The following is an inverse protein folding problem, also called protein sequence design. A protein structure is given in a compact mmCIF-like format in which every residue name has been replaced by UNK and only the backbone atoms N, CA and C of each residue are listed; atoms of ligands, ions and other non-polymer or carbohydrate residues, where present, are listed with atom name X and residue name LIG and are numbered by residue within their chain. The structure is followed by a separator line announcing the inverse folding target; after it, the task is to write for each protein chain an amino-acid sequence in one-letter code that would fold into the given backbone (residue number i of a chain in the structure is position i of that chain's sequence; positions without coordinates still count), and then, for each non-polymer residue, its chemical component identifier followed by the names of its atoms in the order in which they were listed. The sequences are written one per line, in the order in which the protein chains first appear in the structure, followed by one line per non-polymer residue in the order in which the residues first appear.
data_IF_627054949444
#
_entry.id   IF_627054949444
#
_cell.length_a   1.000
_cell.length_b   1.000
_cell.length_c   1.000
_cell.angle_alpha   90.00
_cell.angle_beta   90.00
_cell.angle_gamma   90.00
#
_symmetry.space_group_name_H-M   'P 1'
#
loop_
_entity.id
_entity.type
_entity.pdbx_description
1 polymer ?
#
# COMPACT_ATOMS: atom_id res chain seq x y z
N UNK A 1 -7.37 -9.28 -4.58
CA UNK A 1 -6.04 -9.01 -4.22
C UNK A 1 -6.54 -7.58 -3.17
N UNK A 2 -7.30 -6.48 -3.56
CA UNK A 2 -8.00 -5.30 -3.39
C UNK A 2 -7.96 -5.31 -1.49
N UNK A 3 -8.20 -6.68 -0.93
CA UNK A 3 -8.54 -7.08 0.43
C UNK A 3 -6.62 -6.81 0.98
N UNK A 4 -6.26 -7.95 0.32
CA UNK A 4 -4.65 -8.55 0.97
C UNK A 4 -3.89 -7.39 0.98
N UNK A 5 -4.10 -6.32 -0.39
CA UNK A 5 -2.97 -4.88 -0.48
C UNK A 5 -3.74 -3.83 0.43
N UNK A 6 -4.63 -3.68 0.75
CA UNK A 6 -5.29 -2.85 1.87
C UNK A 6 -4.47 -3.26 3.10
N UNK A 7 -4.79 -4.62 3.83
CA UNK A 7 -4.43 -4.96 4.90
C UNK A 7 -3.11 -5.26 5.09
N UNK A 8 -2.01 -5.50 3.92
CA UNK A 8 -0.60 -5.72 4.16
C UNK A 8 0.13 -4.62 4.08
N UNK A 9 -0.02 -3.67 3.30
CA UNK A 9 0.37 -2.09 3.64
C UNK A 9 0.23 -1.49 4.96
N UNK A 10 -1.51 -1.43 5.55
CA UNK A 10 -1.24 -1.15 6.61
C UNK A 10 -0.75 -1.82 8.01
N UNK A 11 -1.20 -3.02 8.00
CA UNK A 11 -0.04 -3.93 9.16
C UNK A 11 1.59 -3.49 8.67
N UNK A 12 1.92 -3.91 7.44
CA UNK A 12 3.62 -3.48 7.30
C UNK A 12 3.29 -2.30 8.57
N UNK A 13 3.12 -1.28 8.09
CA UNK A 13 3.25 0.31 8.46
C UNK A 13 2.75 0.28 9.90
N UNK A 14 1.78 -0.07 10.32
CA UNK A 14 1.85 -0.59 11.82
C UNK A 14 2.91 -0.75 12.82
N UNK A 15 3.12 -2.09 12.33
CA UNK A 15 4.44 -2.96 12.54
C UNK A 15 5.68 -2.45 12.86
N UNK A 16 5.75 -1.47 11.93
CA UNK A 16 7.38 -0.76 11.41
C UNK A 16 6.92 0.46 12.37
N UNK A 17 6.03 1.55 12.31
CA UNK A 17 6.47 2.88 12.48
C UNK A 17 5.52 2.89 13.77
N UNK A 18 4.39 1.72 14.67
CA UNK A 18 3.73 1.60 15.69
C UNK A 18 3.28 3.18 15.88
N UNK A 19 2.88 4.35 14.96
CA UNK A 19 2.65 5.74 15.75
C UNK A 19 1.36 5.53 14.85
N UNK A 20 0.59 6.70 16.15
CA UNK A 20 -0.70 6.91 15.99
C UNK A 20 -1.22 8.10 15.04
N UNK A 21 -0.14 8.68 14.84
CA UNK A 21 -0.06 9.73 13.55
C UNK A 21 -0.10 9.85 12.28
N UNK A 22 0.35 8.17 11.64
CA UNK A 22 0.25 7.95 10.23
C UNK A 22 -1.53 8.02 10.27
N UNK A 23 -1.83 8.43 8.75
CA UNK A 23 -3.26 8.11 8.22
C UNK A 23 -3.24 7.10 7.17
N UNK A 24 -3.66 6.16 8.10
CA UNK A 24 -3.56 4.67 7.48
C UNK A 24 -4.34 4.40 6.66
N UNK A 25 -5.74 5.78 6.23
CA UNK A 25 -6.36 5.36 4.89
C UNK A 25 -5.56 5.52 3.55
N UNK A 26 -4.72 7.10 4.07
CA UNK A 26 -3.65 7.36 2.70
C UNK A 26 -2.43 5.80 2.29
N UNK A 27 -2.20 5.00 3.76
CA UNK A 27 -1.34 3.85 3.76
C UNK A 27 -2.11 2.85 2.95
N UNK A 28 -3.45 2.50 3.16
CA UNK A 28 -4.43 1.51 2.36
C UNK A 28 -4.88 1.97 0.77
N UNK A 29 -5.11 3.41 0.49
CA UNK A 29 -5.23 4.16 -0.81
C UNK A 29 -3.73 3.72 -1.45
N UNK A 30 -2.39 4.25 -1.23
CA UNK A 30 -1.27 3.97 -1.68
C UNK A 30 -1.41 2.41 -2.05
N UNK A 31 -1.43 1.54 -1.03
CA UNK A 31 -1.16 0.05 -0.96
C UNK A 31 -1.67 -0.78 -2.03
N UNK A 32 -3.45 -0.27 -2.45
CA UNK A 32 -4.13 -0.32 -3.80
C UNK A 32 -3.99 0.11 -5.37
N UNK A 33 -2.90 1.81 -4.88
CA UNK A 33 -3.17 2.58 -5.67
C UNK A 33 -2.03 1.85 -6.79
N UNK A 34 -1.09 1.05 -7.32
CA UNK A 34 -0.71 0.03 -8.38
C UNK A 34 -1.73 -0.72 -9.04
N UNK A 35 -2.60 -1.26 -8.08
CA UNK A 35 -3.72 -2.05 -9.21
C UNK A 35 -4.25 -1.61 -10.07
N UNK A 36 -4.31 0.02 -10.36
CA UNK A 36 -5.12 0.80 -11.37
C UNK A 36 -4.44 0.10 -12.59
N UNK A 37 -3.23 0.25 -12.53
CA UNK A 37 -2.57 -0.11 -13.92
C UNK A 37 -2.97 -1.75 -14.59
N UNK A 38 -3.73 -2.64 -13.29
CA UNK A 38 -4.08 -3.48 -14.14
C UNK A 38 -5.58 -3.14 -15.43
N UNK A 39 -6.19 -2.19 -15.32
CA UNK A 39 -7.02 -1.58 -16.22
C UNK A 39 -6.23 -1.62 -17.45
N UNK A 40 -5.19 -1.34 -17.50
CA UNK A 40 -4.10 -1.91 -18.40
C UNK A 40 -3.71 -2.92 -19.12
N UNK A 41 -3.74 -4.34 -18.54
CA UNK A 41 -3.38 -5.31 -18.49
C UNK A 41 -2.28 -5.82 -18.51
N UNK A 42 -1.38 -4.69 -18.46
CA UNK A 42 0.53 -4.46 -18.07
C UNK A 42 0.38 -3.89 -17.08
N UNK A 43 2.01 -4.54 -16.49
CA UNK A 43 2.85 -3.50 -15.26
C UNK A 43 3.20 -2.29 -16.04
N UNK A 44 3.30 -0.93 -15.22
CA UNK A 44 3.48 0.27 -16.01
C UNK A 44 4.68 0.52 -14.71
N UNK A 45 4.73 2.22 -14.49
CA UNK A 45 5.51 2.67 -13.84
C UNK A 45 4.97 2.33 -12.05
N UNK A 46 4.06 2.06 -11.33
CA UNK A 46 3.85 2.41 -10.15
C UNK A 46 4.18 0.92 -9.50
N UNK A 47 4.47 -0.27 -10.62
CA UNK A 47 4.70 -1.68 -10.84
C UNK A 47 6.82 -1.71 -10.47
N UNK A 48 7.48 -0.66 -10.69
CA UNK A 48 8.66 -0.01 -10.60
C UNK A 48 9.27 0.36 -9.18
N UNK A 49 9.97 0.36 -8.68
CA UNK A 49 11.01 1.60 -7.75
C UNK A 49 10.95 2.45 -8.21
N UNK A 50 11.45 3.00 -9.07
CA UNK A 50 11.45 3.90 -9.60
C UNK A 50 10.11 5.17 -9.69
N UNK A 51 8.55 4.37 -9.88
CA UNK A 51 7.55 5.36 -9.80
C UNK A 51 7.00 5.66 -8.49
N UNK A 52 7.55 4.61 -7.40
CA UNK A 52 7.36 4.65 -6.09
C UNK A 52 8.08 6.34 -5.90
N UNK A 53 9.61 5.92 -6.29
CA UNK A 53 10.02 6.96 -5.78
C UNK A 53 9.78 8.61 -6.00
N UNK A 54 9.22 8.54 -7.41
CA UNK A 54 9.05 9.32 -8.15
C UNK A 54 7.78 10.20 -7.69
N UNK A 55 6.73 8.96 -7.01
CA UNK A 55 5.38 9.13 -6.60
C UNK A 55 5.52 10.02 -5.40
N UNK A 56 6.58 9.54 -4.24
CA UNK A 56 7.45 10.33 -3.23
C UNK A 56 7.77 11.72 -3.58
N UNK A 57 8.67 11.71 -4.59
CA UNK A 57 8.55 13.18 -4.97
C UNK A 57 7.76 14.12 -5.01
N UNK A 58 7.24 13.81 -6.31
CA UNK A 58 5.96 14.71 -5.94
C UNK A 58 4.89 14.72 -5.29
N UNK A 59 4.89 14.02 -4.11
CA UNK A 59 3.65 14.38 -3.29
C UNK A 59 4.95 15.53 -1.76
N UNK A 60 6.29 15.04 -1.65
CA UNK A 60 7.12 16.12 -1.24
C UNK A 60 6.99 17.56 -1.96
N UNK A 61 7.09 17.77 -3.24
CA UNK A 61 7.00 18.67 -4.25
C UNK A 61 5.61 19.42 -3.69
N UNK A 62 4.65 18.99 -3.75
CA UNK A 62 3.46 19.12 -4.12
C UNK A 62 2.83 20.00 -2.28
N UNK A 63 3.79 19.70 -1.82
CA UNK A 63 3.21 19.99 -0.33
C UNK A 63 4.41 20.63 0.37
N UNK A 64 5.12 21.73 0.06
CA UNK A 64 5.97 22.17 0.24
C UNK A 64 5.75 23.83 1.34
N UNK A 65 6.15 23.86 2.23
CA UNK A 65 4.99 24.55 3.07
C UNK A 65 4.07 24.17 4.28
N UNK A 66 3.44 22.52 3.91
CA UNK A 66 2.42 22.10 4.33
C UNK A 66 2.90 21.04 5.02
N UNK A 67 3.44 21.32 6.65
CA UNK A 67 3.72 20.07 7.08
C UNK A 67 2.62 19.19 7.54
N UNK A 68 1.86 19.44 7.96
CA UNK A 68 0.51 18.71 8.06
C UNK A 68 -0.06 17.90 6.95
N UNK A 69 0.03 18.55 5.74
CA UNK A 69 -0.95 17.58 4.64
C UNK A 69 0.05 17.04 3.93
N UNK A 70 1.87 17.18 4.33
CA UNK A 70 2.76 16.41 3.74
C UNK A 70 2.63 15.07 4.36
N UNK A 71 2.56 15.51 5.81
CA UNK A 71 2.53 13.82 6.81
C UNK A 71 1.57 13.22 6.15
N UNK A 72 0.23 13.57 6.25
CA UNK A 72 -1.01 12.57 5.61
C UNK A 72 -0.99 12.20 4.34
N UNK A 73 -0.61 12.78 3.09
CA UNK A 73 -0.10 12.04 2.10
C UNK A 73 1.18 11.38 1.61
N UNK A 74 2.41 11.59 2.87
CA UNK A 74 3.04 10.84 2.58
C UNK A 74 2.53 9.16 2.78
N UNK A 75 1.53 9.24 3.24
CA UNK A 75 1.08 7.89 3.49
C UNK A 75 0.64 6.73 2.28
N UNK A 76 0.45 7.48 1.10
CA UNK A 76 0.39 7.54 0.03
C UNK A 76 1.76 6.53 -0.91
N UNK A 77 2.63 6.99 -1.08
CA UNK A 77 3.94 6.49 -1.32
C UNK A 77 4.00 5.35 -0.60
N UNK A 78 4.49 5.63 0.68
CA UNK A 78 4.72 4.89 2.30
C UNK A 78 3.87 3.04 1.25
N UNK A 79 2.67 3.74 1.29
CA UNK A 79 1.67 2.47 0.29
C UNK A 79 2.03 1.81 -0.54
N UNK A 80 2.66 2.38 -1.73
CA UNK A 80 3.08 2.39 -2.90
C UNK A 80 4.33 0.92 -3.00
N UNK A 81 5.40 1.73 -2.37
CA UNK A 81 6.40 0.69 -1.69
C UNK A 81 5.80 -0.60 -0.97
N UNK A 82 5.24 -0.79 0.05
CA UNK A 82 4.12 -2.05 0.76
C UNK A 82 3.74 -2.68 -0.07
N UNK A 83 3.16 -2.38 -1.30
CA UNK A 83 2.75 -3.09 -2.35
C UNK A 83 3.50 -3.67 -3.06
N UNK A 84 4.70 -2.94 -3.31
CA UNK A 84 6.12 -3.37 -4.50
C UNK A 84 6.24 -4.69 -3.25
N UNK A 85 6.98 -4.55 -2.09
CA UNK A 85 7.03 -5.94 -1.51
C UNK A 85 5.81 -7.16 -1.32
N UNK A 86 4.92 -6.77 -1.23
CA UNK A 86 3.91 -7.57 -0.90
C UNK A 86 3.24 -8.14 -2.59
N UNK A 87 3.23 -7.59 -3.51
CA UNK A 87 3.11 -8.17 -5.10
C UNK A 87 3.97 -8.75 -5.25
N UNK A 88 5.67 -8.89 -4.95
CA UNK A 88 6.98 -9.33 -4.95
C UNK A 88 7.41 -9.00 -6.25
N UNK A 89 7.01 -7.83 -7.00
CA UNK A 89 7.84 -6.97 -7.69
C UNK A 89 9.11 -7.44 -7.79
N UNK A 90 9.40 -6.96 -6.77
CA UNK A 90 11.32 -7.13 -6.51
C UNK A 90 11.58 -8.77 -7.01
N UNK A 91 10.72 -9.67 -7.13
CA UNK A 91 11.42 -10.86 -7.86
C UNK A 91 12.03 -10.96 -9.59
N UNK A 92 11.31 -10.41 -9.78
CA UNK A 92 11.24 -9.37 -11.76
C UNK A 92 12.42 -8.30 -11.45
N UNK A 93 13.61 -8.57 -11.60
CA UNK A 93 14.59 -7.67 -11.97
C UNK A 93 14.49 -6.40 -12.67
N UNK A 94 14.37 -6.97 -14.09
CA UNK A 94 13.86 -6.28 -14.87
C UNK A 94 12.98 -4.46 -14.73
N UNK A 95 11.65 -5.15 -13.81
CA UNK A 95 10.44 -4.95 -13.94
C UNK A 95 10.76 -3.44 -12.11
N UNK A 96 11.14 -4.28 -11.46
CA UNK A 96 11.53 -3.90 -10.45
C UNK A 96 12.28 -2.61 -10.48
N UNK A 97 13.69 -2.86 -11.10
CA UNK A 97 15.13 -1.59 -11.10
C UNK A 97 14.96 -1.19 -12.80
N UNK A 98 13.46 -1.10 -13.25
CA UNK A 98 13.30 -0.07 -14.56
C UNK A 98 13.26 1.18 -14.16
N UNK A 99 14.70 1.66 -15.16
CA UNK A 99 14.83 1.92 -16.26
C UNK A 99 16.61 1.01 -16.36
N UNK A 100 17.33 0.91 -15.09
CA UNK A 100 18.81 0.88 -15.18
C UNK A 100 18.77 -0.56 -15.21
N UNK A 101 17.73 -2.05 -14.91
CA UNK A 101 17.66 -3.30 -15.77
C UNK A 101 17.16 -3.44 -16.93
N UNK A 102 17.09 -2.60 -18.14
CA UNK A 102 16.31 -2.80 -19.13
C UNK A 102 15.13 -1.84 -19.05
N UNK A 103 14.76 -1.31 -20.64
CA UNK A 103 13.71 -0.46 -21.20
C UNK A 103 12.25 -1.70 -21.15
N UNK A 104 13.12 -2.66 -21.63
CA UNK A 104 11.58 -3.90 -21.96
C UNK A 104 11.26 -4.26 -20.54
N UNK A 105 11.33 -3.65 -19.10
CA UNK A 105 10.91 -4.74 -18.29
C UNK A 105 9.65 -4.05 -17.53
N UNK A 106 8.63 -2.78 -18.28
CA UNK A 106 7.14 -2.46 -18.00
C UNK A 106 6.49 -2.98 -19.53
N UNK A 107 5.30 -3.12 -19.33
CA UNK A 107 4.19 -3.55 -20.61
C UNK A 107 4.49 -4.54 -21.30
N UNK A 108 5.72 -6.00 -21.03
CA UNK A 108 5.80 -6.76 -21.50
C UNK A 108 5.35 -8.51 -20.99
N UNK A 109 5.22 -8.52 -19.65
CA UNK A 109 4.89 -9.59 -18.90
C UNK A 109 3.81 -9.33 -18.33
N UNK A 110 2.66 -10.37 -18.07
CA UNK A 110 1.48 -10.38 -16.78
C UNK A 110 1.74 -9.19 -15.55
N UNK A 111 0.64 -8.56 -15.02
CA UNK A 111 0.96 -8.04 -13.63
C UNK A 111 1.27 -9.01 -12.51
N UNK A 112 2.37 -9.00 -11.58
CA UNK A 112 3.05 -10.05 -10.81
C UNK A 112 2.46 -10.21 -9.55
N UNK A 113 1.07 -9.71 -9.02
CA UNK A 113 0.45 -10.00 -8.60
C UNK A 113 -0.81 -10.67 -9.20
N UNK A 114 -0.87 -11.47 -9.99
CA UNK A 114 -1.99 -11.90 -11.15
C UNK A 114 -1.06 -13.25 -11.72
N UNK A 115 0.08 -13.19 -11.51
CA UNK A 115 0.94 -14.23 -12.13
C UNK A 115 0.68 -15.21 -11.38
N UNK A 116 0.25 -16.06 -10.76
CA UNK A 116 0.01 -16.62 -9.26
C UNK A 116 -1.47 -17.70 -9.53
N UNK A 117 -1.36 -18.56 -9.31
CA UNK A 117 -2.36 -19.79 -9.15
C UNK A 117 -3.57 -19.56 -8.57
N UNK A 118 -4.23 -19.75 -8.87
CA UNK A 118 -5.86 -19.20 -8.41
C UNK A 118 -6.15 -19.61 -6.81
N UNK A 119 -5.63 -20.32 -6.70
CA UNK A 119 -5.61 -21.18 -5.07
C UNK A 119 -4.72 -20.27 -4.28
N UNK A 120 -3.59 -19.70 -4.68
CA UNK A 120 -2.71 -18.25 -4.08
C UNK A 120 -3.46 -16.90 -3.85
N UNK A 121 -4.19 -16.84 -4.95
CA UNK A 121 -4.56 -15.15 -5.12
C UNK A 121 -6.40 -15.63 -4.31
N UNK A 122 -6.81 -16.45 -4.46
CA UNK A 122 -7.83 -16.94 -3.10
C UNK A 122 -7.29 -17.03 -1.79
N UNK A 123 -6.25 -17.36 -1.01
CA UNK A 123 -5.22 -17.55 -0.34
C UNK A 123 -4.93 -16.64 0.55
N UNK A 124 -4.46 -15.57 -0.63
CA UNK A 124 -3.57 -14.00 -0.16
C UNK A 124 -4.89 -13.17 0.30
N UNK A 125 -6.33 -13.41 -0.46
CA UNK A 125 -7.37 -12.47 -0.09
C UNK A 125 -8.08 -12.85 1.32
N UNK A 126 -8.29 -13.94 1.29
CA UNK A 126 -8.83 -14.38 2.89
C UNK A 126 -7.86 -14.21 3.80
N UNK A 127 -6.48 -14.20 3.97
CA UNK A 127 -5.26 -13.87 4.64
C UNK A 127 -6.00 -12.15 4.67
N UNK A 128 -6.06 -11.51 3.63
CA UNK A 128 -6.07 -10.09 3.77
C UNK A 128 -7.84 -10.05 4.72
N UNK A 129 -9.05 -10.76 4.49
CA UNK A 129 -9.63 -10.31 5.46
C UNK A 129 -9.75 -10.85 6.81
N UNK A 130 -8.86 -12.16 7.19
CA UNK A 130 -8.05 -12.08 8.87
C UNK A 130 -7.65 -10.79 9.42
N UNK A 131 -6.82 -10.88 8.16
CA UNK A 131 -5.79 -9.57 9.04
C UNK A 131 -6.85 -7.89 9.06
N UNK A 132 -8.30 -7.65 8.07
CA UNK A 132 -8.83 -7.25 8.40
C UNK A 132 -9.21 -7.09 9.74
N UNK A 133 -10.44 -8.27 9.75
CA UNK A 133 -10.90 -8.65 11.35
C UNK A 133 -9.92 -8.52 12.25
N UNK A 134 -8.94 -8.75 12.27
CA UNK A 134 -7.95 -8.76 13.56
C UNK A 134 -7.41 -7.31 13.91
N UNK A 135 -7.70 -6.57 12.50
CA UNK A 135 -7.26 -5.06 13.01
C UNK A 135 -8.60 -4.18 13.78
N UNK A 136 -9.85 -5.24 13.00
CA UNK A 136 -11.10 -4.54 13.61
C UNK A 136 -11.18 -4.95 15.44
N UNK A 137 -10.81 -6.01 15.71
CA UNK A 137 -10.80 -6.64 16.95
C UNK A 137 -9.86 -6.07 18.06
N UNK A 138 -8.41 -5.47 17.13
CA UNK A 138 -7.38 -5.28 18.40
C UNK A 138 -7.55 -3.69 18.52
N UNK A 139 -8.18 -2.45 17.51
CA UNK A 139 -8.49 -1.61 17.27
C UNK A 139 -9.97 -1.00 17.64
N UNK A 140 -10.50 -2.25 18.42
CA UNK A 140 -12.11 -1.97 18.58
C UNK A 140 -13.02 -1.48 17.69
N UNK A 141 -12.51 -1.54 16.37
CA UNK A 141 -13.65 -0.31 14.92
C UNK A 141 -14.75 -0.73 15.29
N UNK A 142 -15.13 -1.75 15.91
CA UNK A 142 -16.77 -1.80 16.30
C UNK A 142 -17.35 -0.53 17.31
N UNK A 143 -16.67 -0.29 17.64
CA UNK A 143 -17.23 1.07 18.88
C UNK A 143 -17.02 2.15 17.47
N UNK A 144 -18.63 2.87 17.82
CA UNK A 144 -18.34 4.15 16.94
C UNK A 144 -17.64 5.23 17.29
N UNK A 145 -16.95 5.30 18.02
CA UNK A 145 -15.88 6.34 18.39
C UNK A 145 -14.49 6.09 17.69
N UNK A 146 -14.13 4.84 17.85
CA UNK A 146 -12.86 4.40 17.26
C UNK A 146 -13.05 4.48 15.88
N UNK A 147 -14.26 3.85 15.42
CA UNK A 147 -14.72 4.03 13.82
C UNK A 147 -14.57 5.64 13.60
N UNK A 148 -14.94 6.52 14.03
CA UNK A 148 -14.94 8.12 13.47
C UNK A 148 -13.88 8.25 13.54
N UNK A 149 -12.61 8.07 14.68
CA UNK A 149 -11.38 8.35 14.48
C UNK A 149 -10.92 8.28 13.15
N UNK A 150 -10.47 6.58 12.56
CA UNK A 150 -10.29 6.36 11.56
C UNK A 150 -10.82 7.03 10.34
N UNK A 151 -12.40 7.24 10.45
CA UNK A 151 -12.65 7.56 8.94
C UNK A 151 -12.45 9.13 9.17
N UNK A 152 -12.58 9.72 10.28
CA UNK A 152 -12.41 11.62 9.94
C UNK A 152 -10.88 11.72 10.17
N UNK A 153 -9.85 11.29 10.84
CA UNK A 153 -8.77 11.65 11.14
C UNK A 153 -7.63 10.75 10.48
N UNK A 154 -7.93 9.61 9.59
CA UNK A 154 -7.39 8.11 9.58
C UNK A 154 -6.37 7.61 10.29
N UNK A 155 -6.18 7.98 11.59
CA UNK A 155 -5.58 7.57 13.06
C UNK A 155 -6.60 6.57 13.48
N UNK A 156 -5.88 5.02 13.97
CA UNK A 156 -5.83 4.24 14.88
C UNK A 156 -5.75 4.79 16.63
N UNK A 157 -6.92 4.24 17.59
CA UNK A 157 -7.20 4.47 18.55
C UNK A 157 -5.68 4.35 19.55
N UNK A 158 -4.92 5.36 20.15
CA UNK A 158 -3.12 5.20 20.67
C UNK A 158 -3.44 4.05 21.79
N UNK A 159 -4.61 4.15 22.83
CA UNK A 159 -4.50 3.28 23.84
C UNK A 159 -4.56 1.71 23.34
N UNK A 160 -4.41 1.21 22.21
CA UNK A 160 -4.08 -0.14 21.58
C UNK A 160 -2.46 -0.08 20.97
N UNK A 161 -2.11 1.01 20.72
CA UNK A 161 -0.76 1.19 19.72
C UNK A 161 0.35 0.93 21.33
N UNK A 162 1.20 -0.05 20.80
CA UNK A 162 2.43 -0.16 22.31
C UNK A 162 3.67 0.96 22.53
#
# INVERSE_FOLDING_TARGET
MLVFYVAAAVLAVLFVFDSPAVDYRFVAAGGVLPLAEALTGRPLLLHTLLGSVLFMVLVMAATTGERIRRRRLLGLPIGTFMFLVASGCWTRTELFWWPVAGLDGIAERPLPEFDRSPVVLIGLELLGVLAIVWLIRRFELARPANRAQLLTSGRLPREHLR
#
